data_IF_504868921281
#
_entry.id   IF_504868921281
#
_cell.length_a   1.000
_cell.length_b   1.000
_cell.length_c   1.000
_cell.angle_alpha   90.00
_cell.angle_beta   90.00
_cell.angle_gamma   90.00
#
_symmetry.space_group_name_H-M   'P 1'
#
loop_
_entity.id
_entity.type
_entity.pdbx_description
1 polymer ?
#
# COMPACT_ATOMS: atom_id res chain seq x y z
N UNK A 1 -5.46 -0.67 -21.19
CA UNK A 1 -6.57 -0.56 -20.39
C UNK A 1 -6.84 1.10 -19.40
N UNK A 2 -6.36 1.10 -18.58
CA UNK A 2 -6.35 2.55 -17.55
C UNK A 2 -6.47 3.54 -18.42
N UNK A 3 -5.58 3.87 -18.97
CA UNK A 3 -5.89 5.48 -20.03
C UNK A 3 -6.64 5.19 -21.54
N UNK A 4 -7.13 4.30 -21.64
CA UNK A 4 -8.41 4.07 -21.95
C UNK A 4 -9.66 4.43 -20.99
N UNK A 5 -10.21 3.78 -19.98
CA UNK A 5 -11.18 4.25 -18.88
C UNK A 5 -10.71 5.12 -19.07
N UNK A 6 -9.36 6.36 -18.61
CA UNK A 6 -9.31 7.39 -18.25
C UNK A 6 -9.47 8.58 -19.27
N UNK A 7 -9.51 8.38 -20.67
CA UNK A 7 -9.86 8.50 -22.19
C UNK A 7 -11.12 9.02 -21.83
N UNK A 8 -12.10 7.68 -21.84
CA UNK A 8 -13.13 7.91 -22.20
C UNK A 8 -14.30 7.97 -20.98
N UNK A 9 -13.48 8.24 -19.45
CA UNK A 9 -14.91 9.11 -18.95
C UNK A 9 -14.57 10.65 -19.07
N UNK A 10 -13.29 11.28 -19.48
CA UNK A 10 -13.20 12.64 -19.75
C UNK A 10 -13.97 12.98 -20.74
N UNK A 11 -13.58 12.12 -21.62
CA UNK A 11 -14.98 12.84 -22.80
C UNK A 11 -15.96 12.54 -22.95
N UNK A 12 -16.64 11.57 -21.97
CA UNK A 12 -18.22 11.34 -21.46
C UNK A 12 -18.22 12.94 -21.11
N UNK A 13 -17.15 13.17 -19.63
CA UNK A 13 -17.33 14.23 -19.54
C UNK A 13 -17.89 15.69 -19.68
N UNK A 14 -16.74 15.99 -20.81
CA UNK A 14 -17.00 16.97 -21.71
C UNK A 14 -17.84 16.95 -22.83
N UNK A 15 -18.64 16.09 -23.08
CA UNK A 15 -19.77 15.64 -23.75
C UNK A 15 -20.69 16.13 -23.54
N UNK A 16 -21.32 15.71 -21.63
CA UNK A 16 -22.12 15.79 -21.26
C UNK A 16 -21.85 17.53 -20.83
N UNK A 17 -21.30 18.22 -20.49
CA UNK A 17 -20.68 19.51 -20.09
C UNK A 17 -21.60 20.16 -21.47
N UNK A 18 -21.06 20.04 -22.68
CA UNK A 18 -21.50 20.44 -23.68
C UNK A 18 -22.83 20.59 -24.06
N UNK A 19 -23.71 19.18 -23.64
CA UNK A 19 -25.09 19.17 -23.82
C UNK A 19 -25.20 19.54 -23.13
N UNK A 20 -25.16 19.94 -21.70
CA UNK A 20 -25.65 20.80 -20.70
C UNK A 20 -25.78 21.89 -21.04
N UNK A 21 -24.93 22.64 -21.19
CA UNK A 21 -24.87 24.04 -22.19
C UNK A 21 -25.71 24.38 -23.04
N UNK A 22 -25.51 23.85 -24.25
CA UNK A 22 -26.65 23.75 -25.41
C UNK A 22 -28.42 23.55 -25.20
N UNK A 23 -28.60 22.47 -24.12
CA UNK A 23 -29.60 22.10 -23.38
C UNK A 23 -30.34 23.52 -22.38
N UNK A 24 -29.38 24.78 -21.72
CA UNK A 24 -29.79 25.16 -20.77
C UNK A 24 -28.93 26.24 -20.94
N UNK A 25 -28.77 27.42 -21.69
CA UNK A 25 -27.85 28.04 -21.97
C UNK A 25 -27.99 29.55 -20.60
N UNK A 26 -27.48 28.92 -19.57
CA UNK A 26 -27.18 30.74 -18.70
C UNK A 26 -27.00 29.58 -17.61
N UNK A 27 -27.49 28.24 -17.02
CA UNK A 27 -27.66 27.61 -16.01
C UNK A 27 -25.99 27.61 -15.20
N UNK A 28 -25.46 27.39 -16.51
CA UNK A 28 -23.62 27.16 -15.93
C UNK A 28 -22.97 28.53 -15.65
N UNK A 29 -23.27 29.30 -14.71
CA UNK A 29 -22.86 30.63 -13.99
C UNK A 29 -21.90 29.29 -13.04
N UNK A 30 -20.45 29.64 -13.16
CA UNK A 30 -19.37 29.40 -12.19
C UNK A 30 -19.18 28.39 -10.63
N UNK A 31 -20.49 27.85 -9.75
CA UNK A 31 -20.19 27.97 -8.71
C UNK A 31 -20.11 26.54 -8.82
N UNK A 32 -21.04 26.01 -9.65
CA UNK A 32 -21.45 24.25 -10.14
C UNK A 32 -20.21 23.55 -10.70
N UNK A 33 -19.27 23.78 -11.08
CA UNK A 33 -18.16 22.95 -12.24
C UNK A 33 -16.95 22.82 -10.76
N UNK A 34 -16.98 24.16 -10.25
CA UNK A 34 -15.65 23.66 -8.99
C UNK A 34 -15.79 22.42 -8.11
N UNK A 35 -16.79 21.89 -7.58
CA UNK A 35 -16.85 21.01 -6.47
C UNK A 35 -16.70 19.49 -7.87
N UNK A 36 -17.37 19.13 -8.65
CA UNK A 36 -17.59 18.44 -9.34
C UNK A 36 -16.18 17.38 -9.49
N UNK A 37 -14.81 18.20 -10.26
CA UNK A 37 -13.92 17.75 -10.33
C UNK A 37 -13.50 16.97 -9.38
N UNK A 38 -13.32 17.62 -8.22
CA UNK A 38 -12.10 17.22 -6.75
C UNK A 38 -13.06 15.74 -6.31
N UNK A 39 -14.69 15.91 -6.48
CA UNK A 39 -15.45 15.11 -6.06
C UNK A 39 -15.60 13.44 -6.81
N UNK A 40 -15.03 14.20 -8.06
CA UNK A 40 -14.56 12.42 -9.09
C UNK A 40 -13.54 11.98 -9.01
N UNK A 41 -12.56 12.73 -8.70
CA UNK A 41 -11.10 12.45 -8.20
C UNK A 41 -11.16 11.97 -6.91
N UNK A 42 -11.74 12.60 -5.99
CA UNK A 42 -12.23 11.92 -4.34
C UNK A 42 -12.84 10.30 -5.04
N UNK A 43 -13.56 10.63 -5.36
CA UNK A 43 -14.26 8.82 -5.76
C UNK A 43 -13.17 7.90 -6.46
N UNK A 44 -12.70 8.39 -7.56
CA UNK A 44 -11.91 7.45 -8.53
C UNK A 44 -10.53 7.25 -7.73
N UNK A 45 -10.33 7.98 -6.43
CA UNK A 45 -9.05 7.77 -5.62
C UNK A 45 -9.87 6.22 -4.53
N UNK A 46 -10.85 6.61 -3.76
CA UNK A 46 -11.86 5.64 -3.03
C UNK A 46 -11.80 4.45 -3.68
N UNK A 47 -12.79 4.40 -5.12
CA UNK A 47 -12.85 2.83 -5.94
C UNK A 47 -11.13 2.60 -6.16
N UNK A 48 -10.05 3.47 -6.41
CA UNK A 48 -8.67 2.61 -7.04
C UNK A 48 -8.18 1.66 -5.75
N UNK A 49 -8.61 2.71 -4.32
CA UNK A 49 -8.10 1.92 -3.22
C UNK A 49 -8.96 1.07 -2.49
N UNK A 50 -10.36 0.69 -2.90
CA UNK A 50 -11.73 -0.11 -2.58
C UNK A 50 -11.20 -1.82 -3.49
N UNK A 51 -10.77 -0.89 -4.85
CA UNK A 51 -10.81 -2.17 -6.20
C UNK A 51 -9.86 -2.53 -6.75
N UNK A 52 -8.37 -1.78 -6.46
CA UNK A 52 -7.69 -1.65 -6.81
C UNK A 52 -5.66 -1.90 -6.19
N UNK A 53 -6.45 -2.84 -5.39
CA UNK A 53 -5.43 -3.45 -4.18
C UNK A 53 -4.84 -4.41 -5.56
N UNK A 54 -3.98 -4.71 -5.62
CA UNK A 54 -3.07 -5.84 -6.76
C UNK A 54 -4.05 -6.99 -6.72
N UNK A 55 -4.87 -7.20 -7.63
CA UNK A 55 -5.08 -8.30 -7.94
C UNK A 55 -4.15 -9.03 -8.85
N UNK A 56 -2.82 -10.01 -7.23
CA UNK A 56 -2.40 -10.73 -7.77
C UNK A 56 -2.93 -12.04 -7.52
N UNK A 57 -3.63 -12.57 -8.69
CA UNK A 57 -3.90 -13.61 -8.74
C UNK A 57 -3.09 -14.64 -8.57
N UNK A 58 -3.81 -15.78 -7.90
CA UNK A 58 -2.66 -16.76 -6.92
C UNK A 58 -2.47 -17.26 -7.92
N UNK A 59 -1.05 -17.17 -8.64
CA UNK A 59 -0.25 -17.52 -9.72
C UNK A 59 0.01 -18.74 -8.93
N UNK A 60 0.04 -20.19 -9.13
CA UNK A 60 0.44 -21.29 -9.09
C UNK A 60 2.47 -21.10 -8.42
N UNK A 61 2.90 -20.75 -7.46
CA UNK A 61 4.13 -21.06 -7.23
C UNK A 61 4.69 -22.70 -7.33
N UNK A 62 5.68 -22.48 -8.75
CA UNK A 62 6.01 -23.91 -8.63
C UNK A 62 7.27 -24.19 -7.79
N UNK A 63 7.78 -25.30 -7.49
CA UNK A 63 8.82 -25.51 -6.95
C UNK A 63 9.89 -25.08 -7.48
N UNK A 64 10.62 -24.72 -8.49
CA UNK A 64 11.41 -24.14 -9.53
C UNK A 64 11.20 -22.41 -9.20
N UNK A 65 10.08 -22.08 -9.05
CA UNK A 65 10.14 -20.51 -8.97
C UNK A 65 10.32 -20.13 -7.65
N UNK A 66 10.41 -21.24 -6.52
CA UNK A 66 10.92 -21.13 -5.13
C UNK A 66 12.45 -21.30 -4.87
N UNK A 67 12.95 -22.44 -5.44
CA UNK A 67 14.27 -22.73 -5.64
C UNK A 67 14.85 -21.65 -6.36
N UNK A 68 14.49 -21.14 -8.01
CA UNK A 68 15.24 -19.80 -8.45
C UNK A 68 14.97 -18.56 -7.57
N UNK A 69 13.90 -18.78 -6.35
CA UNK A 69 14.11 -17.39 -6.10
C UNK A 69 15.23 -17.14 -4.99
N UNK A 70 16.10 -16.29 -5.60
CA UNK A 70 16.84 -15.27 -4.58
C UNK A 70 16.25 -15.01 -3.75
N UNK A 71 16.09 -14.68 -2.94
CA UNK A 71 15.25 -14.05 -1.45
C UNK A 71 15.72 -12.61 -2.31
N UNK A 72 14.91 -11.38 -2.35
CA UNK A 72 14.20 -10.44 -2.87
C UNK A 72 15.78 -9.73 -2.36
N UNK A 73 16.73 -9.53 -2.73
CA UNK A 73 18.04 -8.44 -2.57
C UNK A 73 17.03 -7.28 -2.86
N UNK A 74 17.12 -6.91 -1.59
CA UNK A 74 16.27 -5.45 -1.46
C UNK A 74 16.18 -4.24 -2.61
N UNK A 75 15.86 -4.44 -3.49
CA UNK A 75 15.61 -3.91 -4.56
C UNK A 75 14.73 -2.48 -3.89
N UNK A 76 15.37 -1.80 -3.27
CA UNK A 76 14.77 -0.56 -2.63
C UNK A 76 15.85 0.10 -2.21
N UNK A 77 16.70 0.82 -3.05
CA UNK A 77 17.45 1.76 -3.25
C UNK A 77 17.70 2.95 -1.90
N UNK A 78 16.45 3.02 -1.69
CA UNK A 78 15.92 3.95 -0.83
C UNK A 78 15.42 3.80 0.52
N UNK A 79 15.82 3.92 1.69
CA UNK A 79 14.79 3.86 3.08
C UNK A 79 13.80 4.41 2.36
N UNK A 80 13.16 5.42 1.94
CA UNK A 80 11.59 5.73 1.86
C UNK A 80 11.32 4.71 1.34
N UNK A 81 11.26 3.84 0.07
CA UNK A 81 10.89 2.44 -0.66
C UNK A 81 10.62 2.02 0.30
N UNK A 82 11.89 1.16 1.06
CA UNK A 82 11.84 -0.10 1.90
C UNK A 82 10.69 0.56 3.23
N UNK A 83 10.36 1.68 3.78
CA UNK A 83 9.34 2.13 4.68
C UNK A 83 8.00 2.01 3.68
N UNK A 84 8.18 2.04 2.76
CA UNK A 84 6.69 2.00 2.03
C UNK A 84 6.48 0.28 1.56
N UNK A 85 7.22 -0.27 1.62
CA UNK A 85 7.12 -1.56 1.40
C UNK A 85 6.94 -2.50 2.71
N UNK A 86 7.16 -1.64 3.89
CA UNK A 86 7.01 -2.62 4.70
C UNK A 86 5.71 -2.02 5.22
N UNK A 87 4.97 -0.76 5.08
CA UNK A 87 3.82 -0.31 5.38
C UNK A 87 2.52 -1.04 4.72
N UNK A 88 3.13 -0.90 3.57
CA UNK A 88 2.04 -1.93 2.48
C UNK A 88 1.70 -3.59 2.87
N UNK A 89 3.17 -4.19 3.51
CA UNK A 89 3.06 -5.55 3.80
C UNK A 89 2.04 -5.38 4.97
N UNK A 90 2.57 -4.56 5.77
CA UNK A 90 1.76 -4.71 7.05
C UNK A 90 0.66 -4.24 7.21
N UNK A 91 -0.32 -3.35 6.16
CA UNK A 91 -1.61 -3.20 5.26
C UNK A 91 -2.39 -4.28 5.32
N UNK A 92 -1.26 -5.61 4.49
CA UNK A 92 -1.99 -6.70 3.90
C UNK A 92 -2.13 -7.34 5.09
N UNK A 93 -1.32 -7.78 5.86
CA UNK A 93 -1.29 -8.47 7.40
C UNK A 93 -1.86 -8.42 7.96
N UNK A 94 -2.85 -7.08 8.50
CA UNK A 94 -3.76 -6.40 9.03
C UNK A 94 -4.44 -6.84 8.25
N UNK A 95 -5.30 -6.77 7.57
CA UNK A 95 -6.06 -6.92 6.14
C UNK A 95 -7.02 -8.38 6.43
N UNK A 96 -5.53 -9.36 5.82
CA UNK A 96 -5.78 -10.46 5.92
C UNK A 96 -6.22 -11.26 7.61
N UNK A 97 -6.05 -10.94 8.53
CA UNK A 97 -6.52 -11.00 10.02
C UNK A 97 -7.49 -10.65 10.07
N UNK A 98 -7.86 -9.02 9.55
CA UNK A 98 -9.55 -8.97 10.49
C UNK A 98 -9.98 -9.52 8.99
N UNK A 99 -10.26 -10.10 8.11
CA UNK A 99 -11.12 -10.98 6.75
C UNK A 99 -11.49 -12.33 7.61
N UNK A 100 -10.29 -13.09 8.24
CA UNK A 100 -10.49 -13.84 8.48
C UNK A 100 -9.76 -14.56 9.86
N UNK A 101 -10.24 -13.79 10.90
CA UNK A 101 -9.65 -14.43 12.07
C UNK A 101 -9.17 -15.55 12.80
N UNK A 102 -9.91 -16.12 12.45
CA UNK A 102 -9.85 -17.84 13.33
C UNK A 102 -9.23 -18.39 12.28
N UNK A 103 -8.62 -18.92 11.00
CA UNK A 103 -7.64 -19.34 9.94
C UNK A 103 -6.42 -19.82 10.98
N UNK A 104 -5.89 -20.31 11.98
CA UNK A 104 -4.79 -21.03 12.07
C UNK A 104 -3.32 -20.58 11.36
N UNK A 105 -3.86 -21.46 9.99
CA UNK A 105 -2.69 -21.27 9.10
C UNK A 105 -2.55 -20.12 8.65
N UNK A 106 -3.55 -19.07 8.47
CA UNK A 106 -3.33 -17.80 7.82
C UNK A 106 -2.66 -17.02 8.92
N UNK A 107 -3.05 -17.33 10.34
CA UNK A 107 -2.67 -16.57 11.33
C UNK A 107 -0.89 -16.74 11.38
N UNK A 108 -0.54 -18.20 11.33
CA UNK A 108 0.93 -18.66 11.41
C UNK A 108 1.67 -17.74 10.02
N UNK A 109 0.97 -18.03 8.84
CA UNK A 109 1.36 -17.55 7.39
C UNK A 109 1.40 -15.82 7.91
N UNK A 110 0.63 -14.97 8.44
CA UNK A 110 0.61 -13.91 8.97
C UNK A 110 2.15 -13.51 9.62
N UNK A 111 2.27 -14.11 10.69
CA UNK A 111 3.15 -14.26 11.78
C UNK A 111 4.62 -14.47 11.47
N UNK A 112 4.57 -15.11 10.05
CA UNK A 112 5.69 -15.36 9.28
C UNK A 112 5.77 -13.86 8.49
N UNK A 113 5.15 -14.06 7.70
CA UNK A 113 5.53 -12.24 7.51
C UNK A 113 5.64 -11.15 8.01
N UNK A 114 5.01 -11.30 9.07
CA UNK A 114 4.94 -9.66 10.32
C UNK A 114 6.75 -10.12 10.11
N UNK A 115 7.22 -11.25 11.05
CA UNK A 115 8.55 -11.39 11.32
C UNK A 115 9.88 -10.70 10.13
N UNK A 116 9.20 -11.24 8.60
CA UNK A 116 10.31 -10.65 7.76
C UNK A 116 9.91 -8.90 7.73
N UNK A 117 9.02 -8.35 7.68
CA UNK A 117 8.58 -7.03 8.12
C UNK A 117 9.42 -6.10 9.27
N UNK A 118 9.82 -7.68 10.26
CA UNK A 118 10.37 -6.55 11.17
C UNK A 118 11.88 -7.01 10.91
N UNK A 119 12.28 -7.73 10.54
CA UNK A 119 13.61 -8.14 9.74
C UNK A 119 13.78 -7.28 9.25
N UNK A 120 13.29 -6.69 7.68
CA UNK A 120 13.58 -5.34 7.34
C UNK A 120 13.33 -4.18 7.92
N UNK A 121 12.90 -3.96 9.03
CA UNK A 121 13.32 -2.80 9.82
C UNK A 121 14.23 -2.22 10.37
N UNK A 122 15.17 -3.42 10.35
CA UNK A 122 16.41 -3.63 11.11
C UNK A 122 17.25 -2.82 9.87
N UNK A 123 17.06 -3.67 8.81
CA UNK A 123 17.60 -3.10 7.01
C UNK A 123 17.24 -1.31 7.20
N UNK A 124 15.98 -1.36 7.44
CA UNK A 124 15.67 0.20 7.38
C UNK A 124 16.44 1.48 8.16
N UNK A 125 16.43 0.68 9.37
CA UNK A 125 17.20 1.31 10.52
C UNK A 125 18.67 1.50 10.06
N UNK A 126 19.22 0.98 9.73
CA UNK A 126 20.65 0.95 9.00
C UNK A 126 20.88 1.70 7.81
N UNK A 127 19.85 1.56 6.60
CA UNK A 127 19.79 2.51 5.49
C UNK A 127 19.27 4.46 6.37
N UNK A 128 18.31 4.80 7.38
CA UNK A 128 18.39 5.46 7.58
C UNK A 128 19.86 6.05 8.65
N UNK A 129 20.23 5.48 9.14
CA UNK A 129 21.50 5.93 9.91
C UNK A 129 22.80 6.48 8.69
N UNK A 130 23.03 5.65 8.24
CA UNK A 130 23.99 5.88 7.14
C UNK A 130 23.43 6.94 6.17
N UNK A 131 22.15 7.35 5.69
CA UNK A 131 21.73 7.99 5.37
C UNK A 131 21.33 9.84 5.83
N UNK A 132 21.34 9.81 7.25
CA UNK A 132 21.07 11.06 7.98
C UNK A 132 22.28 12.13 8.15
N UNK A 133 23.44 11.24 8.03
CA UNK A 133 24.88 12.83 8.26
C UNK A 133 24.77 13.19 7.26
N UNK A 134 24.41 12.86 5.59
CA UNK A 134 24.61 13.06 4.73
C UNK A 134 23.37 13.79 4.47
N UNK A 135 21.78 14.01 5.05
CA UNK A 135 21.39 14.40 4.49
C UNK A 135 20.94 16.27 5.01
N UNK A 136 20.13 16.74 3.78
CA UNK A 136 19.85 17.69 4.26
C UNK A 136 18.95 18.07 5.39
N UNK A 137 18.58 19.24 5.81
CA UNK A 137 17.14 19.32 7.39
C UNK A 137 16.27 18.47 6.86
N UNK A 138 15.68 19.02 5.83
CA UNK A 138 14.02 18.50 5.23
C UNK A 138 14.07 17.07 5.08
N UNK A 139 15.52 16.24 4.58
CA UNK A 139 16.08 14.93 4.41
C UNK A 139 15.86 14.12 5.55
N UNK A 140 16.63 14.62 6.14
CA UNK A 140 16.32 13.96 8.18
C UNK A 140 14.95 14.01 8.59
N UNK A 141 14.48 15.16 8.26
CA UNK A 141 12.62 15.22 8.32
C UNK A 141 11.92 14.09 7.77
N UNK A 142 12.33 13.76 6.36
CA UNK A 142 11.58 12.85 5.72
C UNK A 142 11.99 11.73 6.32
N UNK A 143 13.31 11.27 6.18
CA UNK A 143 13.85 10.07 7.28
C UNK A 143 12.81 9.27 8.37
N UNK A 144 13.27 10.46 9.27
CA UNK A 144 12.30 9.88 10.74
C UNK A 144 10.80 9.59 10.32
N UNK A 145 10.47 10.74 9.10
CA UNK A 145 9.20 10.06 9.04
C UNK A 145 8.38 9.00 8.51
N UNK A 146 9.32 8.43 7.62
CA UNK A 146 9.32 7.20 6.70
C UNK A 146 9.57 6.36 7.72
N UNK A 147 10.37 5.79 8.36
CA UNK A 147 10.59 5.36 9.59
C UNK A 147 9.47 5.29 10.71
N UNK A 148 9.34 6.63 10.91
CA UNK A 148 7.71 6.47 12.19
C UNK A 148 6.98 5.85 11.16
N UNK A 149 6.28 6.12 9.99
CA UNK A 149 5.40 5.75 9.19
C UNK A 149 5.14 3.87 9.32
N UNK A 150 6.66 3.34 9.04
CA UNK A 150 6.89 1.83 8.57
C UNK A 150 6.70 1.18 10.46
N UNK A 151 7.11 2.26 11.38
CA UNK A 151 6.94 2.01 12.33
C UNK A 151 5.41 1.28 13.16
N UNK A 152 4.55 2.53 13.05
CA UNK A 152 3.29 2.73 13.36
C UNK A 152 2.24 1.85 12.44
N UNK A 153 2.47 1.62 11.11
CA UNK A 153 1.65 -0.01 10.35
C UNK A 153 2.43 -0.87 11.05
N UNK A 154 3.61 -1.25 11.30
CA UNK A 154 4.02 -2.48 12.37
C UNK A 154 3.30 -2.68 13.46
N UNK A 155 3.35 -1.58 14.27
CA UNK A 155 2.28 -1.71 15.37
C UNK A 155 0.75 -1.75 15.40
N UNK A 156 0.36 -1.71 14.47
CA UNK A 156 -0.98 -1.55 14.16
C UNK A 156 -1.11 -3.19 13.70
N UNK A 157 0.00 -3.48 12.59
CA UNK A 157 -0.43 -5.23 12.27
C UNK A 157 -0.18 -6.13 13.66
N UNK A 158 0.83 -5.21 14.30
CA UNK A 158 1.04 -6.45 15.75
C UNK A 158 -0.29 -6.67 16.59
N UNK A 159 -0.90 -5.61 16.89
CA UNK A 159 -2.49 -5.24 17.24
C UNK A 159 -3.15 -6.47 17.17
N UNK A 160 -3.18 -6.73 15.40
CA UNK A 160 -4.18 -7.75 15.04
C UNK A 160 -3.88 -8.77 15.02
N UNK A 161 -2.99 -9.27 15.26
CA UNK A 161 -2.42 -10.37 15.60
C UNK A 161 -2.35 -11.08 17.12
N UNK A 162 -2.96 -12.26 16.95
CA UNK A 162 -3.85 -12.99 18.59
C UNK A 162 -2.71 -13.35 19.05
N UNK A 163 -2.78 -13.57 20.59
CA UNK A 163 -1.39 -13.22 21.70
C UNK A 163 -1.21 -14.58 21.57
N UNK A 164 -0.31 -14.89 21.01
CA UNK A 164 0.56 -16.29 20.71
C UNK A 164 1.24 -16.61 19.44
N UNK A 165 0.68 -16.25 18.29
CA UNK A 165 1.27 -16.36 16.97
C UNK A 165 2.83 -15.83 17.07
N UNK A 166 3.37 -14.93 17.62
CA UNK A 166 4.72 -14.44 17.44
C UNK A 166 5.71 -15.36 18.21
N UNK A 167 4.87 -16.49 19.07
CA UNK A 167 6.03 -17.43 19.94
C UNK A 167 6.28 -18.51 19.01
N UNK A 168 7.97 -18.65 19.04
CA UNK A 168 8.66 -19.19 18.15
C UNK A 168 7.94 -20.61 18.16
N UNK A 169 7.79 -20.92 16.67
CA UNK A 169 7.42 -22.57 16.83
C UNK A 169 7.89 -23.53 17.78
N UNK A 170 7.84 -24.58 18.81
CA UNK A 170 8.78 -25.60 18.84
C UNK A 170 9.22 -26.28 18.04
N UNK A 171 10.76 -25.78 17.61
CA UNK A 171 12.08 -26.85 16.80
C UNK A 171 11.19 -27.84 17.09
N UNK A 172 10.81 -29.12 16.55
CA UNK A 172 10.35 -30.52 16.61
C UNK A 172 11.38 -30.93 16.35
N UNK A 173 12.65 -32.01 17.60
CA UNK A 173 13.72 -32.40 17.45
C UNK A 173 13.67 -33.97 17.29
#
# INVERSE_FOLDING_TARGET
>A
MFKLYLTSILAAEVVALAALEFLAPGLVRLPFIVPIIPLTLVAALILRRRFGGPAYGIHRLSPQAIAGYRARESVTNSPEDLSRAIVERAEEIRHALEESPSDEVRVEMCALGYRACANDMITLTHLTNEALPNASFLGRARLRRSRKKAIDALSEARKALPPGALRTAPQEK
#
